data_IF_441777729704
#
_entry.id   IF_441777729704
#
_cell.length_a   1.000
_cell.length_b   1.000
_cell.length_c   1.000
_cell.angle_alpha   90.00
_cell.angle_beta   90.00
_cell.angle_gamma   90.00
#
_symmetry.space_group_name_H-M   'P 1'
#
loop_
_entity.id
_entity.type
_entity.pdbx_description
1 polymer ?
#
# COMPACT_ATOMS: atom_id res chain seq x y z
N UNK A 1 9.56 -9.22 -6.83
CA UNK A 1 8.22 -10.12 -7.04
C UNK A 1 7.47 -10.50 -8.03
N UNK A 2 8.09 -10.25 -8.95
CA UNK A 2 7.29 -10.88 -10.77
C UNK A 2 6.23 -10.11 -10.70
N UNK A 3 5.97 -8.82 -10.06
CA UNK A 3 4.50 -7.94 -10.42
C UNK A 3 5.68 -6.65 -11.31
N UNK A 4 5.16 -6.39 -12.48
CA UNK A 4 6.01 -5.34 -13.34
C UNK A 4 4.71 -4.92 -14.04
N UNK A 5 3.97 -3.82 -13.79
CA UNK A 5 3.26 -3.05 -14.46
C UNK A 5 3.97 -1.80 -15.44
N UNK A 6 2.87 -2.00 -16.35
CA UNK A 6 3.51 -1.19 -17.65
C UNK A 6 4.23 0.21 -17.60
N UNK A 7 4.11 0.66 -16.60
CA UNK A 7 4.70 2.24 -16.10
C UNK A 7 4.94 2.18 -14.97
N UNK A 8 6.01 1.08 -14.18
CA UNK A 8 5.76 1.22 -12.92
C UNK A 8 7.03 2.56 -12.01
N UNK A 9 6.65 2.38 -11.42
CA UNK A 9 7.61 3.84 -9.95
C UNK A 9 7.54 3.01 -9.28
N UNK A 10 9.61 3.26 -9.22
CA UNK A 10 9.74 2.70 -7.32
C UNK A 10 10.08 3.57 -6.45
N UNK A 11 8.89 3.23 -5.88
CA UNK A 11 9.16 4.55 -4.98
C UNK A 11 9.97 4.30 -3.20
N UNK A 12 10.74 4.75 -2.74
CA UNK A 12 11.28 4.84 -1.47
C UNK A 12 10.57 5.71 -0.66
N UNK A 13 9.85 5.95 -0.12
CA UNK A 13 9.05 7.36 0.78
C UNK A 13 9.95 7.64 2.09
N UNK A 14 10.16 8.63 1.58
CA UNK A 14 11.18 9.52 2.70
C UNK A 14 10.14 10.73 3.42
N UNK A 15 10.09 11.08 4.22
CA UNK A 15 9.22 11.39 5.50
C UNK A 15 10.50 12.02 6.59
N UNK A 16 10.80 13.56 6.70
CA UNK A 16 11.63 13.95 7.64
C UNK A 16 12.94 13.23 7.64
N UNK A 17 13.27 13.23 6.43
CA UNK A 17 15.27 12.78 6.51
C UNK A 17 15.22 11.19 6.68
N UNK A 18 14.04 10.61 6.43
CA UNK A 18 13.91 9.52 7.22
C UNK A 18 13.63 8.52 5.74
N UNK A 19 13.70 7.45 5.60
CA UNK A 19 13.08 6.33 4.62
C UNK A 19 12.24 5.30 5.30
N UNK A 20 10.73 5.37 5.08
CA UNK A 20 9.81 4.66 6.53
C UNK A 20 9.19 3.53 5.52
N UNK A 21 9.23 3.38 4.06
CA UNK A 21 8.46 2.19 3.52
C UNK A 21 8.94 2.36 2.03
N UNK A 22 8.56 1.09 1.37
CA UNK A 22 8.68 1.21 -0.38
C UNK A 22 7.44 0.70 -0.94
N UNK A 23 6.81 1.23 -2.27
CA UNK A 23 6.00 0.90 -2.67
C UNK A 23 6.53 0.88 -4.13
N UNK A 24 6.01 -0.43 -4.90
CA UNK A 24 5.70 -0.12 -6.68
C UNK A 24 4.46 0.26 -6.97
N UNK A 25 4.60 1.16 -7.81
CA UNK A 25 3.53 2.10 -7.95
C UNK A 25 3.33 1.83 -9.36
N UNK A 26 1.97 1.12 -9.92
CA UNK A 26 1.50 1.74 -11.29
C UNK A 26 0.88 2.84 -11.51
N UNK A 27 1.90 4.01 -12.57
CA UNK A 27 1.55 4.94 -12.93
C UNK A 27 0.10 5.73 -13.96
N UNK A 28 0.22 4.10 -14.60
CA UNK A 28 -0.95 4.39 -15.51
C UNK A 28 -2.34 3.81 -14.88
N UNK A 29 -2.33 2.96 -13.92
CA UNK A 29 -4.07 2.69 -13.05
C UNK A 29 -3.90 3.75 -11.79
N UNK A 30 -2.99 4.36 -11.56
CA UNK A 30 -2.27 5.20 -10.26
C UNK A 30 -2.92 4.88 -9.33
N UNK A 31 -2.54 3.57 -9.02
CA UNK A 31 -3.01 3.04 -7.79
C UNK A 31 -1.65 2.38 -7.53
N UNK A 32 -1.07 2.00 -5.76
CA UNK A 32 -0.31 1.25 -5.72
C UNK A 32 0.04 -0.45 -5.35
N UNK A 33 0.80 -0.91 -6.68
CA UNK A 33 0.64 -2.60 -6.85
C UNK A 33 0.96 -3.08 -5.66
N UNK A 34 2.00 -2.58 -4.95
CA UNK A 34 2.07 -3.32 -3.42
C UNK A 34 2.97 -2.13 -2.55
N UNK A 35 2.92 -1.90 -1.41
CA UNK A 35 3.39 -1.27 0.17
C UNK A 35 3.73 -2.60 0.65
N UNK A 36 5.33 -2.30 0.78
CA UNK A 36 6.39 -3.31 1.77
C UNK A 36 6.55 -2.44 2.93
N UNK A 37 6.20 -2.94 4.30
CA UNK A 37 7.29 -2.00 5.17
C UNK A 37 7.57 -3.24 6.65
N UNK A 38 7.93 -2.52 7.21
CA UNK A 38 8.07 -3.49 8.93
C UNK A 38 6.97 -3.28 9.91
N UNK A 39 6.31 -4.14 10.04
CA UNK A 39 5.39 -3.74 11.33
C UNK A 39 5.36 -3.21 12.63
N UNK A 40 5.06 -2.21 13.01
CA UNK A 40 5.89 -1.93 14.09
C UNK A 40 4.88 -1.06 15.05
N UNK A 41 3.92 -1.08 15.55
CA UNK A 41 2.32 -0.42 15.58
C UNK A 41 2.69 0.39 16.85
N UNK A 42 2.35 1.82 16.66
CA UNK A 42 2.69 2.54 18.20
C UNK A 42 1.11 3.57 18.45
N UNK A 43 1.58 3.63 19.90
CA UNK A 43 0.27 4.52 20.32
C UNK A 43 -0.20 5.89 19.60
N UNK A 44 0.86 6.47 19.09
CA UNK A 44 0.55 8.12 18.48
C UNK A 44 -0.53 8.57 17.59
N UNK A 45 -1.25 9.38 18.19
CA UNK A 45 -2.34 9.82 17.22
C UNK A 45 -2.06 10.13 15.74
N UNK A 46 -3.40 9.01 14.94
CA UNK A 46 -3.72 9.29 13.61
C UNK A 46 -3.63 10.85 13.23
N UNK A 47 -2.67 11.38 12.12
CA UNK A 47 -2.50 12.13 11.30
C UNK A 47 -3.70 12.51 10.29
N UNK A 48 -3.82 13.75 9.62
CA UNK A 48 -5.11 14.09 8.93
C UNK A 48 -4.56 14.63 7.39
N UNK A 49 -3.24 15.31 7.80
CA UNK A 49 -2.44 15.77 6.03
C UNK A 49 -2.00 14.57 5.29
N UNK A 50 -2.74 14.67 4.40
CA UNK A 50 -2.51 14.24 2.74
C UNK A 50 -0.99 14.52 2.41
N UNK A 51 -0.14 13.86 1.62
CA UNK A 51 0.72 13.81 1.02
C UNK A 51 1.22 13.52 -0.46
N UNK A 52 1.96 14.38 -1.14
CA UNK A 52 2.00 13.41 -2.78
C UNK A 52 3.61 13.44 -2.55
N UNK A 53 3.96 12.78 -3.75
CA UNK A 53 5.64 12.19 -4.42
C UNK A 53 6.33 12.97 -5.39
N UNK A 54 6.36 14.41 -5.26
CA UNK A 54 7.49 15.15 -5.80
C UNK A 54 8.26 14.19 -6.76
N UNK A 55 9.21 12.88 -6.44
CA UNK A 55 10.41 12.36 -7.15
C UNK A 55 9.30 11.59 -8.12
N UNK A 56 7.97 11.63 -8.65
CA UNK A 56 7.77 11.01 -9.36
C UNK A 56 7.10 11.97 -10.05
N UNK A 57 7.35 13.25 -10.64
CA UNK A 57 7.20 14.22 -11.85
C UNK A 57 8.66 13.93 -12.33
N UNK A 58 9.83 13.48 -11.86
CA UNK A 58 10.76 13.83 -12.81
C UNK A 58 12.09 13.69 -11.75
N UNK A 59 13.04 13.20 -11.54
CA UNK A 59 14.59 12.97 -11.18
C UNK A 59 14.88 14.62 -10.31
N UNK A 60 14.84 15.55 -10.72
CA UNK A 60 15.33 17.10 -10.54
C UNK A 60 14.20 18.02 -9.29
N UNK A 61 13.29 16.82 -8.90
CA UNK A 61 12.44 17.55 -7.66
C UNK A 61 12.83 16.13 -6.66
N UNK A 62 12.41 17.08 -5.70
CA UNK A 62 12.68 16.21 -3.78
C UNK A 62 12.42 14.87 -4.14
N UNK A 63 13.01 13.95 -3.20
CA UNK A 63 12.62 12.75 -2.89
C UNK A 63 11.46 12.63 -1.58
N UNK A 64 11.55 13.77 -0.74
CA UNK A 64 10.94 14.03 0.27
C UNK A 64 9.70 13.93 0.09
N UNK A 65 8.55 13.15 0.35
CA UNK A 65 6.83 13.70 0.55
C UNK A 65 6.50 14.67 1.08
N UNK A 66 5.73 15.22 0.35
CA UNK A 66 4.86 16.95 0.94
C UNK A 66 3.79 17.21 0.63
N UNK A 67 3.05 18.23 0.91
CA UNK A 67 1.69 18.46 0.97
C UNK A 67 1.50 19.21 -0.46
N UNK A 68 0.57 18.69 -1.52
CA UNK A 68 -0.04 19.66 -2.53
C UNK A 68 0.27 20.77 -2.39
N UNK A 69 -0.33 21.26 -1.33
CA UNK A 69 0.16 22.65 -1.35
C UNK A 69 1.37 23.36 -1.30
N UNK A 70 1.92 22.91 -0.73
CA UNK A 70 3.53 23.02 -0.40
C UNK A 70 4.83 23.04 -1.84
N UNK A 71 3.87 21.85 -2.24
CA UNK A 71 4.46 21.76 -3.68
C UNK A 71 4.03 22.66 -4.64
N UNK A 72 2.46 23.03 -4.68
CA UNK A 72 2.28 24.10 -5.88
C UNK A 72 2.71 25.37 -5.82
N UNK A 73 2.58 26.11 -4.58
CA UNK A 73 3.70 26.91 -4.04
C UNK A 73 5.33 27.36 -4.41
N UNK A 74 5.66 26.59 -4.28
CA UNK A 74 6.61 26.38 -4.90
C UNK A 74 7.16 26.29 -6.61
N UNK A 75 6.33 25.46 -7.05
CA UNK A 75 6.54 24.74 -8.35
C UNK A 75 4.88 24.94 -8.92
N UNK A 76 4.48 26.47 -8.76
CA UNK A 76 3.14 26.89 -9.27
C UNK A 76 2.52 26.66 -11.04
N UNK A 77 3.69 26.47 -11.83
CA UNK A 77 3.62 25.82 -12.98
C UNK A 77 3.23 24.38 -13.65
N UNK A 78 3.55 23.62 -12.64
CA UNK A 78 3.65 22.35 -12.40
C UNK A 78 2.42 20.99 -11.88
N UNK A 79 1.08 21.92 -12.02
CA UNK A 79 0.21 21.40 -11.79
C UNK A 79 0.26 20.20 -12.83
N UNK A 80 0.29 20.01 -13.65
CA UNK A 80 -0.43 19.30 -15.00
C UNK A 80 0.88 18.30 -14.90
N UNK A 81 1.78 18.32 -14.69
CA UNK A 81 2.51 17.40 -14.59
C UNK A 81 2.58 16.58 -13.28
N UNK A 82 2.27 16.99 -12.16
CA UNK A 82 1.61 16.83 -10.78
C UNK A 82 0.71 15.25 -11.19
N UNK A 83 -0.71 15.69 -12.12
CA UNK A 83 -1.95 15.19 -11.91
C UNK A 83 -1.53 14.69 -12.58
N UNK A 84 -0.05 13.91 -13.88
CA UNK A 84 -0.21 13.64 -14.70
C UNK A 84 1.17 12.46 -14.48
N UNK A 85 1.64 12.66 -13.03
CA UNK A 85 2.82 11.58 -12.57
C UNK A 85 2.18 10.47 -11.10
N UNK A 86 0.92 10.99 -10.59
CA UNK A 86 0.28 10.16 -9.96
C UNK A 86 -1.35 10.76 -9.23
N UNK A 87 -2.11 9.89 -8.44
CA UNK A 87 -3.11 10.16 -7.94
C UNK A 87 -3.10 11.46 -7.08
N UNK A 88 -3.86 12.51 -7.22
CA UNK A 88 -4.06 13.85 -6.82
C UNK A 88 -4.99 13.86 -5.31
N UNK A 89 -5.27 15.57 -4.80
CA UNK A 89 -6.11 14.76 -3.36
C UNK A 89 -7.82 14.99 -4.41
N UNK A 90 -7.95 15.68 -5.42
CA UNK A 90 -9.46 16.14 -6.39
C UNK A 90 -9.47 14.53 -6.90
N UNK A 91 -8.73 13.38 -6.99
CA UNK A 91 -9.09 12.01 -7.47
C UNK A 91 -9.77 11.54 -6.09
N UNK A 92 -9.29 11.78 -5.50
CA UNK A 92 -10.20 11.08 -4.57
C UNK A 92 -11.74 12.21 -3.66
N UNK A 93 -12.08 13.10 -4.01
CA UNK A 93 -13.10 14.21 -3.95
C UNK A 93 -14.50 13.16 -3.89
N UNK A 94 -15.26 13.39 -3.10
CA UNK A 94 -16.91 12.81 -3.46
C UNK A 94 -16.73 11.35 -3.32
N UNK A 95 -15.83 10.57 -3.04
CA UNK A 95 -16.44 9.39 -3.03
C UNK A 95 -18.03 8.48 -2.84
N UNK A 96 -18.40 8.10 -3.34
CA UNK A 96 -19.58 7.58 -2.90
C UNK A 96 -19.22 5.69 -2.74
N UNK A 97 -19.52 5.05 -1.38
CA UNK A 97 -19.71 4.09 -1.24
C UNK A 97 -17.88 3.26 -1.15
N UNK A 98 -17.22 4.39 -1.13
CA UNK A 98 -15.50 3.87 -0.90
C UNK A 98 -15.17 5.08 -0.04
N UNK A 99 -13.68 4.28 0.52
CA UNK A 99 -12.60 5.08 1.54
C UNK A 99 -11.57 5.05 0.55
N UNK A 100 -10.67 6.21 1.09
CA UNK A 100 -9.01 5.79 0.88
C UNK A 100 -8.29 4.49 1.85
N UNK A 101 -8.25 3.57 1.15
CA UNK A 101 -7.88 2.29 1.83
C UNK A 101 -6.17 2.85 1.59
N UNK A 102 -5.94 2.00 2.84
CA UNK A 102 -4.25 2.22 3.06
C UNK A 102 -3.66 1.11 2.60
N UNK A 103 -2.70 0.70 2.35
CA UNK A 103 -1.85 -0.46 1.36
C UNK A 103 -0.97 -0.77 3.18
N UNK A 104 0.13 0.37 3.04
CA UNK A 104 0.69 0.66 4.47
C UNK A 104 -0.35 1.46 5.74
N UNK A 105 -0.94 0.53 6.65
CA UNK A 105 -1.84 1.08 7.28
C UNK A 105 -0.99 1.80 8.51
N UNK A 106 -1.21 2.93 8.47
CA UNK A 106 -1.05 4.37 10.37
C UNK A 106 -1.14 3.59 11.13
N UNK A 107 -2.09 2.16 11.61
CA UNK A 107 -1.79 1.21 12.87
C UNK A 107 -0.12 0.73 12.84
N UNK A 108 0.14 0.64 11.52
CA UNK A 108 1.03 -0.78 11.75
C UNK A 108 2.42 0.30 12.10
N UNK A 109 2.47 1.48 12.43
CA UNK A 109 3.19 2.77 12.21
C UNK A 109 3.71 3.34 13.83
N UNK A 110 5.16 3.29 14.16
CA UNK A 110 5.18 3.28 15.61
C UNK A 110 5.17 4.44 16.17
N UNK A 111 5.69 5.93 15.29
CA UNK A 111 5.53 7.29 15.79
C UNK A 111 4.75 8.44 15.04
N UNK A 112 4.59 9.54 14.91
CA UNK A 112 3.63 10.46 14.65
C UNK A 112 3.85 10.76 13.03
N UNK A 113 5.54 10.85 12.79
CA UNK A 113 6.22 10.86 11.79
C UNK A 113 6.20 9.59 10.81
N UNK A 114 5.80 8.25 10.93
CA UNK A 114 5.95 7.05 10.57
C UNK A 114 4.51 6.75 9.92
N UNK A 115 3.56 7.76 10.82
CA UNK A 115 2.43 7.25 10.44
C UNK A 115 1.88 8.39 9.62
N UNK A 116 2.31 9.77 9.66
CA UNK A 116 2.26 10.60 8.58
C UNK A 116 2.28 10.28 7.33
N UNK A 117 3.87 9.38 7.06
CA UNK A 117 4.41 8.99 6.13
C UNK A 117 3.52 8.42 5.23
N UNK A 118 2.06 7.47 5.66
CA UNK A 118 1.16 6.71 5.23
C UNK A 118 0.28 7.58 4.72
N UNK A 119 0.15 8.86 4.91
CA UNK A 119 -1.06 9.62 4.20
C UNK A 119 -0.04 10.04 2.85
N UNK A 120 0.16 9.40 1.90
CA UNK A 120 0.01 10.02 0.19
C UNK A 120 -0.70 8.95 -0.30
N UNK A 121 -1.12 9.44 -1.55
CA UNK A 121 -2.23 8.76 -2.31
C UNK A 121 -1.66 7.67 -2.96
N UNK A 122 -0.18 7.50 -2.95
CA UNK A 122 1.13 6.59 -3.47
C UNK A 122 0.65 5.31 -3.03
N UNK A 123 0.16 5.55 -1.63
CA UNK A 123 0.10 4.52 -0.92
C UNK A 123 -1.25 3.95 -0.45
N UNK A 124 -2.37 4.47 -1.34
CA UNK A 124 -3.98 4.48 -1.25
C UNK A 124 -4.75 4.07 -2.39
N UNK A 125 -5.51 3.01 -2.28
CA UNK A 125 -6.25 3.01 -2.97
C UNK A 125 -7.85 3.51 -2.81
N UNK A 126 -9.02 2.87 -4.03
CA UNK A 126 -9.88 3.37 -3.57
C UNK A 126 -10.59 1.88 -3.08
N UNK A 127 -10.76 2.11 -2.21
CA UNK A 127 -11.44 0.51 -1.45
C UNK A 127 -12.75 0.59 -0.44
N UNK A 128 -13.39 -0.53 -0.87
CA UNK A 128 -15.14 -0.30 -0.65
C UNK A 128 -14.83 -0.01 1.10
N UNK A 129 -16.20 0.74 1.22
CA UNK A 129 -16.24 0.98 2.78
C UNK A 129 -16.60 -0.17 3.64
N UNK A 130 -17.48 -1.19 3.29
CA UNK A 130 -17.30 -2.19 4.03
C UNK A 130 -16.40 -2.85 4.30
N UNK A 131 -16.11 -3.55 3.26
CA UNK A 131 -14.55 -4.11 3.83
C UNK A 131 -13.34 -3.36 4.77
N UNK A 132 -13.27 -1.91 4.03
CA UNK A 132 -12.25 -1.13 4.64
C UNK A 132 -12.60 -0.98 6.27
N UNK A 133 -13.51 -0.65 6.37
CA UNK A 133 -14.22 -0.75 8.15
C UNK A 133 -14.39 -1.92 8.79
N UNK A 134 -14.52 -2.71 8.05
CA UNK A 134 -15.11 -4.39 8.57
C UNK A 134 -14.01 -5.45 8.77
N UNK A 135 -14.15 -6.31 7.62
CA UNK A 135 -13.03 -7.65 7.78
C UNK A 135 -11.55 -7.07 7.57
N UNK A 136 -10.91 -6.00 6.73
CA UNK A 136 -9.77 -6.09 6.39
C UNK A 136 -9.26 -4.53 7.69
N UNK A 137 -10.13 -4.38 8.25
CA UNK A 137 -9.67 -3.84 9.03
C UNK A 137 -9.42 -4.16 10.64
N UNK A 138 -10.63 -5.50 11.07
CA UNK A 138 -10.12 -6.34 11.39
C UNK A 138 -9.03 -7.35 11.20
N UNK A 139 -8.41 -7.26 10.51
CA UNK A 139 -7.52 -7.71 9.84
C UNK A 139 -6.30 -7.32 10.13
N UNK A 140 -6.10 -5.83 9.58
CA UNK A 140 -5.23 -4.58 10.66
C UNK A 140 -5.27 -4.68 11.77
N UNK A 141 -6.12 -4.36 12.81
CA UNK A 141 -6.10 -4.42 14.15
C UNK A 141 -6.16 -5.36 14.82
N UNK A 142 -6.33 -6.51 15.00
CA UNK A 142 -6.65 -7.78 15.26
C UNK A 142 -6.00 -9.01 15.19
N UNK A 143 -5.71 -9.32 13.71
CA UNK A 143 -5.15 -10.67 13.56
C UNK A 143 -3.54 -10.34 13.10
N UNK A 144 -3.36 -9.18 12.36
CA UNK A 144 -1.40 -8.55 12.67
C UNK A 144 -0.81 -9.07 14.26
N UNK A 145 -1.62 -8.22 14.88
CA UNK A 145 -1.15 -7.87 16.56
C UNK A 145 -0.80 -9.25 16.86
N UNK A 146 -1.77 -10.15 16.80
CA UNK A 146 -2.25 -11.80 17.28
C UNK A 146 -0.58 -12.53 16.47
N UNK A 147 -0.99 -12.08 15.21
CA UNK A 147 -0.15 -13.29 14.68
C UNK A 147 1.32 -12.58 14.20
N UNK A 148 2.17 -11.54 14.85
CA UNK A 148 2.82 -10.82 15.98
C UNK A 148 3.39 -11.17 16.86
N UNK A 149 3.18 -11.62 17.26
CA UNK A 149 3.27 -12.44 19.00
C UNK A 149 4.03 -13.12 19.17
N UNK A 150 5.91 -12.78 19.75
CA UNK A 150 6.95 -13.70 20.00
C UNK A 150 7.73 -13.08 18.33
N UNK A 151 7.30 -12.38 17.46
CA UNK A 151 8.33 -12.25 16.48
C UNK A 151 8.82 -10.86 17.07
N UNK A 152 10.31 -11.24 16.71
CA UNK A 152 11.72 -10.01 16.85
C UNK A 152 11.20 -9.08 15.88
N UNK A 153 10.82 -9.79 14.47
CA UNK A 153 10.32 -8.41 13.44
C UNK A 153 9.09 -9.08 12.70
N UNK A 154 8.61 -8.25 11.94
CA UNK A 154 7.47 -8.24 10.99
C UNK A 154 7.55 -7.78 9.90
N UNK A 155 7.84 -8.53 8.49
CA UNK A 155 7.90 -7.48 7.20
C UNK A 155 6.45 -7.59 6.73
N UNK A 156 5.53 -6.76 6.22
CA UNK A 156 4.67 -6.94 5.48
C UNK A 156 4.52 -6.31 4.51
N UNK A 157 3.82 -6.97 3.14
CA UNK A 157 4.07 -6.58 2.36
C UNK A 157 2.21 -6.68 1.62
N UNK A 158 1.52 -5.98 1.07
CA UNK A 158 0.20 -5.58 0.88
C UNK A 158 -0.01 -4.98 -0.04
N UNK A 159 -0.45 -5.37 -1.38
CA UNK A 159 -1.05 -5.20 -2.72
C UNK A 159 -2.17 -5.18 -3.03
N UNK A 160 -2.74 -4.94 -4.27
CA UNK A 160 -3.99 -4.74 -4.95
C UNK A 160 -3.59 -4.97 -6.45
N UNK A 161 -5.03 -5.66 -7.15
CA UNK A 161 -4.95 -6.20 -8.21
C UNK A 161 -5.88 -5.26 -8.55
N UNK A 162 -5.51 -4.38 -10.00
CA UNK A 162 -5.97 -4.01 -10.98
C UNK A 162 -7.91 -4.47 -11.11
N UNK A 163 -8.68 -3.78 -11.25
CA UNK A 163 -10.04 -4.08 -11.49
C UNK A 163 -10.26 -3.29 -12.85
N UNK A 164 -11.85 -3.43 -12.97
CA UNK A 164 -12.61 -2.97 -14.50
C UNK A 164 -12.86 -1.92 -14.47
N UNK A 165 -12.95 -1.36 -13.10
CA UNK A 165 -13.21 0.56 -12.26
C UNK A 165 -12.93 1.16 -12.10
N UNK A 166 -13.47 2.53 -12.00
CA UNK A 166 -12.51 3.50 -12.07
C UNK A 166 -13.15 4.97 -11.37
N UNK A 167 -12.26 5.65 -10.35
CA UNK A 167 -12.75 7.35 -10.14
C UNK A 167 -12.44 7.93 -10.77
N UNK A 168 -12.65 9.20 -10.35
CA UNK A 168 -12.36 10.30 -11.15
C UNK A 168 -12.03 10.13 -12.49
N UNK A 169 -13.42 9.82 -13.29
CA UNK A 169 -12.90 10.00 -14.66
C UNK A 169 -12.45 9.20 -15.34
N UNK A 170 -12.25 8.26 -14.72
CA UNK A 170 -11.21 7.18 -15.51
C UNK A 170 -9.51 7.14 -14.94
N UNK A 171 -9.13 7.71 -13.70
CA UNK A 171 -8.29 8.57 -13.35
C UNK A 171 -7.10 7.55 -12.56
N UNK A 172 -8.01 6.90 -11.78
CA UNK A 172 -7.91 6.01 -10.56
C UNK A 172 -8.34 4.58 -10.28
N UNK A 173 -8.08 3.53 -10.63
CA UNK A 173 -8.14 2.23 -10.85
C UNK A 173 -8.81 1.75 -9.44
N UNK A 174 -10.24 1.31 -9.81
CA UNK A 174 -10.73 0.37 -8.48
C UNK A 174 -10.26 -0.60 -8.21
N UNK A 175 -9.74 -1.32 -7.48
CA UNK A 175 -8.77 -2.46 -7.51
C UNK A 175 -10.14 -4.07 -7.34
N UNK A 176 -9.66 -5.26 -8.07
CA UNK A 176 -10.95 -5.89 -7.75
C UNK A 176 -10.82 -6.70 -6.47
N UNK A 177 -9.22 -6.99 -6.37
CA UNK A 177 -9.18 -7.51 -5.03
C UNK A 177 -7.72 -6.64 -4.16
N UNK A 178 -7.98 -6.65 -2.89
CA UNK A 178 -6.83 -6.39 -2.04
C UNK A 178 -6.15 -7.80 -1.33
N UNK A 179 -5.11 -7.60 -1.01
CA UNK A 179 -4.17 -8.91 -0.31
C UNK A 179 -3.01 -8.74 0.34
N UNK A 180 -2.97 -8.89 1.63
CA UNK A 180 -1.69 -8.87 2.28
C UNK A 180 -0.98 -10.33 2.46
N UNK A 181 0.66 -10.38 2.68
CA UNK A 181 1.31 -11.25 3.09
C UNK A 181 2.12 -11.03 4.26
N UNK A 182 2.89 -11.55 5.58
CA UNK A 182 3.88 -10.65 6.07
C UNK A 182 4.47 -12.40 6.44
N UNK A 183 5.88 -11.74 7.02
CA UNK A 183 6.76 -13.02 7.62
C UNK A 183 7.17 -12.32 8.66
N UNK A 184 6.90 -13.43 9.72
CA UNK A 184 7.42 -12.81 11.09
C UNK A 184 8.28 -13.55 11.42
N UNK A 185 9.92 -12.80 11.50
CA UNK A 185 10.95 -14.03 12.45
C UNK A 185 10.99 -13.85 13.53
N UNK A 186 11.18 -15.07 14.10
CA UNK A 186 10.87 -15.27 15.62
C UNK A 186 12.35 -15.37 16.28
N UNK A 187 13.50 -16.03 15.64
CA UNK A 187 14.37 -15.98 15.58
C UNK A 187 15.57 -16.05 14.56
N UNK A 188 17.06 -16.36 14.61
CA UNK A 188 17.39 -16.55 13.24
C UNK A 188 17.76 -17.33 12.61
N UNK A 189 16.35 -18.67 12.98
CA UNK A 189 16.73 -19.95 12.32
C UNK A 189 15.08 -20.15 12.24
N UNK A 190 14.16 -19.59 12.83
CA UNK A 190 12.82 -19.53 12.94
C UNK A 190 12.04 -18.75 12.55
N UNK A 191 11.10 -18.83 11.27
CA UNK A 191 10.42 -17.65 10.70
C UNK A 191 8.93 -18.41 10.65
N UNK A 192 7.82 -17.40 10.58
CA UNK A 192 6.41 -18.20 10.16
C UNK A 192 5.81 -16.93 9.51
N UNK A 193 5.01 -17.15 8.38
CA UNK A 193 3.70 -16.73 7.13
C UNK A 193 2.81 -16.77 7.58
N UNK A 194 1.90 -15.68 6.76
CA UNK A 194 0.69 -15.90 6.35
C UNK A 194 0.48 -14.81 5.52
N UNK A 195 -0.70 -15.60 4.54
CA UNK A 195 -1.36 -14.39 4.02
C UNK A 195 -2.55 -14.28 4.03
N UNK A 196 -3.42 -13.27 3.02
CA UNK A 196 -4.86 -12.83 2.81
C UNK A 196 -5.15 -12.56 1.72
N UNK A 197 -6.32 -12.66 1.62
CA UNK A 197 -6.46 -11.87 -0.05
C UNK A 197 -8.14 -11.53 0.44
N UNK A 198 -8.28 -10.50 -0.13
CA UNK A 198 -9.94 -9.99 0.02
C UNK A 198 -10.56 -9.43 -1.89
N UNK A 199 -11.94 -9.79 -2.29
CA UNK A 199 -12.77 -9.13 -2.97
C UNK A 199 -13.09 -7.80 -2.57
N UNK A 200 -12.00 -6.49 -3.20
CA UNK A 200 -12.39 -5.15 -2.74
C UNK A 200 -14.31 -4.69 -2.74
N UNK A 201 -14.91 -5.53 -2.98
CA UNK A 201 -16.61 -5.55 -3.19
C UNK A 201 -17.03 -6.24 -1.66
N UNK A 202 -16.89 -6.88 -1.42
CA UNK A 202 -17.01 -8.03 -0.45
C UNK A 202 -16.28 -7.84 0.65
N UNK A 203 -17.29 -7.92 2.01
CA UNK A 203 -16.41 -7.43 3.62
C UNK A 203 -16.41 -9.00 3.87
N UNK A 204 -15.44 -9.79 3.29
CA UNK A 204 -14.72 -11.04 3.42
C UNK A 204 -13.55 -10.79 3.39
N UNK A 205 -12.56 -11.30 4.06
CA UNK A 205 -10.74 -11.84 4.44
C UNK A 205 -10.55 -13.00 4.10
N UNK A 206 -10.33 -13.71 3.07
CA UNK A 206 -9.34 -15.22 3.33
C UNK A 206 -8.52 -15.31 3.44
N UNK A 207 -8.19 -16.35 4.71
CA UNK A 207 -6.81 -16.78 5.09
C UNK A 207 -6.21 -17.68 4.17
N UNK A 208 -4.88 -17.24 3.58
CA UNK A 208 -4.01 -18.20 3.20
C UNK A 208 -2.33 -18.67 3.41
N UNK A 209 -1.86 -19.98 3.12
CA UNK A 209 -0.37 -19.71 3.42
C UNK A 209 0.25 -18.58 1.78
N UNK A 210 1.21 -18.40 2.22
CA UNK A 210 1.83 -17.17 1.34
C UNK A 210 1.64 -17.99 -0.06
N UNK A 211 2.19 -19.18 -0.17
CA UNK A 211 2.30 -20.56 -1.58
C UNK A 211 0.87 -20.21 -2.48
N UNK A 212 -0.23 -20.23 -1.53
CA UNK A 212 -1.19 -20.37 -2.12
C UNK A 212 -1.53 -18.66 -2.35
N UNK A 213 -1.40 -17.60 -1.45
CA UNK A 213 -1.45 -16.69 -2.10
C UNK A 213 -0.67 -15.88 -3.83
N UNK A 214 0.53 -16.59 -3.45
CA UNK A 214 1.09 -16.68 -4.99
C UNK A 214 0.81 -16.84 -5.81
N UNK A 215 0.21 -17.88 -6.15
CA UNK A 215 -0.25 -19.46 -6.84
C UNK A 215 -1.86 -18.02 -7.52
N UNK A 216 -2.76 -17.54 -6.51
CA UNK A 216 -3.58 -16.77 -6.77
C UNK A 216 -3.45 -15.67 -7.37
N UNK A 217 -2.46 -15.04 -6.96
CA UNK A 217 -2.00 -13.87 -7.61
C UNK A 217 -1.28 -14.45 -8.91
N UNK A 218 -0.89 -15.06 -8.79
CA UNK A 218 -0.23 -15.86 -11.00
C UNK A 218 -1.51 -15.54 -11.31
N UNK A 219 -2.48 -16.30 -10.79
CA UNK A 219 -3.72 -16.58 -11.92
C UNK A 219 -4.45 -14.95 -12.26
N UNK A 220 -4.29 -14.02 -10.90
CA UNK A 220 -5.01 -13.14 -11.57
C UNK A 220 -4.24 -12.27 -12.19
N UNK A 221 -3.28 -11.76 -12.17
CA UNK A 221 -2.04 -11.54 -13.11
C UNK A 221 -1.88 -11.91 -14.44
N UNK A 222 -2.21 -13.01 -14.64
CA UNK A 222 -1.56 -14.07 -15.75
C UNK A 222 -0.51 -14.03 -15.57
N UNK A 223 0.56 -14.47 -14.84
CA UNK A 223 1.70 -14.55 -14.93
C UNK A 223 2.39 -15.86 -14.70
N UNK A 224 2.99 -17.37 -15.28
CA UNK A 224 4.05 -17.90 -14.41
C UNK A 224 3.65 -18.04 -13.29
N UNK A 225 4.44 -16.87 -12.27
CA UNK A 225 5.23 -17.25 -11.24
C UNK A 225 5.20 -16.24 -10.62
N UNK A 226 5.40 -15.91 -9.42
CA UNK A 226 5.28 -14.68 -8.08
C UNK A 226 5.74 -15.09 -7.13
N UNK A 227 6.46 -14.66 -6.64
CA UNK A 227 7.52 -14.62 -5.09
C UNK A 227 7.66 -13.48 -4.25
N UNK A 228 6.75 -13.05 -2.99
CA UNK A 228 6.29 -12.24 -2.43
C UNK A 228 7.06 -12.00 -1.49
N UNK A 229 8.04 -12.80 -0.77
CA UNK A 229 9.57 -12.92 0.08
C UNK A 229 10.44 -13.54 -0.42
N UNK A 230 11.73 -13.43 0.04
CA UNK A 230 12.79 -14.17 0.30
C UNK A 230 12.59 -16.05 0.19
N UNK A 231 13.30 -16.66 -0.23
CA UNK A 231 13.26 -18.10 0.08
C UNK A 231 13.55 -18.20 1.82
N UNK A 232 14.04 -17.68 2.41
CA UNK A 232 13.79 -17.80 4.01
C UNK A 232 12.82 -17.77 4.72
N UNK A 233 11.69 -16.87 4.16
CA UNK A 233 10.34 -16.65 4.72
C UNK A 233 9.42 -17.68 4.30
N UNK A 234 8.69 -18.50 5.13
CA UNK A 234 8.02 -20.23 4.84
C UNK A 234 7.00 -19.85 3.81
N UNK A 235 6.44 -20.68 2.72
CA UNK A 235 5.40 -20.47 1.97
C UNK A 235 4.17 -21.80 2.39
N UNK A 236 4.02 -22.24 3.70
CA UNK A 236 3.40 -23.09 4.01
C UNK A 236 3.11 -22.92 5.64
#
# INVERSE_FOLDING_TARGET
MGLDPPRPARICQRYKNQYRYATLYDKDNRIPVYSAYIYNPGTAKRPDTWRIEPQLIGSMFPQEMETERSFLKEYSFKEEALQNSQAIAQDYKNLTGLNRGHLNPNSHQPDRDAKSATFTLTNIVPQAIKLNGGAWNNYEQRTMLQRTEGCNQTFAVVGAVPGNNFIAGGRVNKPSYLWSAACCVIDNNHMRSWAIIAQNDENVVYSLTVRQLEERLAGLYQLNYISLFDNDCPRE
#
